data_IF_458940142273
#
_entry.id   IF_458940142273
#
_cell.length_a   1.000
_cell.length_b   1.000
_cell.length_c   1.000
_cell.angle_alpha   90.00
_cell.angle_beta   90.00
_cell.angle_gamma   90.00
#
_symmetry.space_group_name_H-M   'P 1'
#
loop_
_entity.id
_entity.type
_entity.pdbx_description
1 polymer ?
#
# COMPACT_ATOMS: atom_id res chain seq x y z
N UNK A 1 -51.16 13.14 69.80
CA UNK A 1 -50.87 12.68 69.08
C UNK A 1 -50.20 13.35 68.03
N UNK A 2 -48.73 13.76 67.84
CA UNK A 2 -48.38 14.31 66.81
C UNK A 2 -47.24 13.41 66.12
N UNK A 3 -47.13 13.05 64.84
CA UNK A 3 -46.00 12.10 64.24
C UNK A 3 -44.65 12.94 63.80
N UNK A 4 -43.76 12.14 64.37
CA UNK A 4 -42.46 12.92 64.26
C UNK A 4 -41.95 12.90 62.47
N UNK A 5 -41.06 13.17 61.79
CA UNK A 5 -40.86 13.45 60.80
C UNK A 5 -39.64 12.58 60.21
N UNK A 6 -39.96 11.83 59.21
CA UNK A 6 -39.69 10.34 58.46
C UNK A 6 -38.16 10.84 57.69
N UNK A 7 -36.74 10.12 58.31
CA UNK A 7 -35.70 10.37 57.80
C UNK A 7 -35.63 9.80 55.92
N UNK A 8 -35.67 10.68 55.46
CA UNK A 8 -35.42 10.60 54.03
C UNK A 8 -33.98 9.79 53.50
N UNK A 9 -33.55 8.86 53.14
CA UNK A 9 -32.70 7.92 52.59
C UNK A 9 -31.62 8.84 51.40
N UNK A 10 -30.42 8.90 51.46
CA UNK A 10 -30.32 9.46 50.21
C UNK A 10 -30.36 8.71 48.66
N UNK A 11 -30.27 10.22 47.84
CA UNK A 11 -30.74 8.80 46.68
C UNK A 11 -29.26 8.61 46.34
N UNK A 12 -29.56 6.93 45.86
CA UNK A 12 -27.98 6.09 45.70
C UNK A 12 -27.93 6.99 43.79
N UNK A 13 -26.55 7.69 44.10
CA UNK A 13 -26.56 7.53 42.18
C UNK A 13 -25.74 6.29 41.72
N UNK A 14 -26.79 6.16 40.35
CA UNK A 14 -26.40 5.30 39.24
C UNK A 14 -25.23 5.11 39.00
N UNK A 15 -23.62 4.50 39.51
CA UNK A 15 -22.64 4.46 39.34
C UNK A 15 -22.83 3.13 38.01
N UNK A 16 -22.97 3.58 36.70
CA UNK A 16 -22.90 2.46 35.54
C UNK A 16 -23.40 2.90 34.31
N UNK A 17 -22.95 3.88 33.30
CA UNK A 17 -23.93 4.38 31.94
C UNK A 17 -21.96 4.79 30.96
N UNK A 18 -21.20 5.51 32.00
CA UNK A 18 -19.85 6.10 30.69
C UNK A 18 -18.87 5.66 30.91
N UNK A 19 -18.87 4.46 31.65
CA UNK A 19 -17.66 3.55 31.78
C UNK A 19 -16.95 2.46 30.53
N UNK A 20 -18.44 2.00 29.99
CA UNK A 20 -18.40 0.99 28.79
C UNK A 20 -18.38 2.05 27.54
N UNK A 21 -18.86 3.02 27.27
CA UNK A 21 -19.36 4.06 26.27
C UNK A 21 -17.93 4.50 25.65
N UNK A 22 -16.83 4.53 26.64
CA UNK A 22 -15.74 5.07 26.81
C UNK A 22 -14.68 4.31 26.64
N UNK A 23 -14.63 3.08 27.39
CA UNK A 23 -14.06 2.25 27.33
C UNK A 23 -14.46 1.21 25.66
N UNK A 24 -15.04 1.36 25.22
CA UNK A 24 -15.53 0.82 23.71
C UNK A 24 -15.16 1.99 22.99
N UNK A 25 -15.23 2.95 22.82
CA UNK A 25 -14.48 4.30 22.15
C UNK A 25 -13.67 4.04 22.03
N UNK A 26 -12.56 4.17 23.19
CA UNK A 26 -11.20 3.99 23.23
C UNK A 26 -10.65 2.90 22.54
N UNK A 27 -11.57 1.36 23.10
CA UNK A 27 -10.80 0.01 22.45
C UNK A 27 -10.95 0.07 20.77
N UNK A 28 -12.39 0.59 20.08
CA UNK A 28 -12.09 1.06 18.68
C UNK A 28 -11.34 1.84 18.51
N UNK A 29 -11.04 3.22 19.24
CA UNK A 29 -9.67 3.99 18.71
C UNK A 29 -8.39 3.26 18.60
N UNK A 30 -7.94 2.53 19.90
CA UNK A 30 -6.64 1.46 19.69
C UNK A 30 -7.05 0.16 18.72
N UNK A 31 -7.89 -0.21 18.55
CA UNK A 31 -8.07 -0.94 17.76
C UNK A 31 -7.59 -0.85 16.21
N UNK A 32 -8.55 0.36 15.44
CA UNK A 32 -8.37 1.17 14.55
C UNK A 32 -6.39 1.63 14.44
N UNK A 33 -6.00 2.05 15.61
CA UNK A 33 -4.52 2.20 15.69
C UNK A 33 -3.92 1.28 15.75
N UNK A 34 -3.81 0.49 15.67
CA UNK A 34 -3.23 -1.06 15.04
C UNK A 34 -3.67 -1.89 13.84
N UNK A 35 -4.32 -1.42 13.44
CA UNK A 35 -5.05 -1.70 11.72
C UNK A 35 -4.71 -0.45 11.01
N UNK A 36 -4.13 0.48 11.09
CA UNK A 36 -3.68 1.50 10.42
C UNK A 36 -1.96 1.52 11.05
N UNK A 37 -0.94 0.63 11.14
CA UNK A 37 0.45 0.81 10.84
C UNK A 37 0.42 1.38 9.62
N UNK A 38 1.56 2.54 9.93
CA UNK A 38 1.62 3.13 8.07
C UNK A 38 2.66 2.60 7.41
N UNK A 39 3.71 1.34 8.27
CA UNK A 39 4.21 0.75 7.70
C UNK A 39 4.14 -1.14 7.72
N UNK A 40 3.25 -1.47 7.92
CA UNK A 40 3.49 -2.77 7.31
C UNK A 40 4.17 -2.79 5.83
N UNK A 41 4.65 -4.15 6.07
CA UNK A 41 5.45 -4.43 4.89
C UNK A 41 5.17 -4.18 3.21
N UNK A 42 3.81 -4.36 3.24
CA UNK A 42 3.44 -3.74 1.60
C UNK A 42 3.92 -2.61 1.50
N UNK A 43 3.06 -1.63 2.80
CA UNK A 43 3.78 -0.37 2.88
C UNK A 43 5.24 0.30 2.23
N UNK A 44 5.90 -0.13 2.83
CA UNK A 44 7.24 -0.27 2.96
C UNK A 44 8.00 -0.79 1.44
N UNK A 45 7.39 -1.61 0.77
CA UNK A 45 7.43 -1.91 -0.26
C UNK A 45 7.04 -1.11 -1.41
N UNK A 46 5.64 -0.92 -1.26
CA UNK A 46 5.60 0.41 -2.16
C UNK A 46 6.26 1.64 -1.91
N UNK A 47 6.65 2.37 -0.75
CA UNK A 47 7.67 3.34 -0.73
C UNK A 47 8.97 3.19 -1.24
N UNK A 48 9.58 1.86 -1.09
CA UNK A 48 10.96 1.34 -1.76
C UNK A 48 10.75 1.56 -3.01
N UNK A 49 10.04 0.87 -4.03
CA UNK A 49 9.34 0.89 -5.48
C UNK A 49 9.59 2.02 -5.80
N UNK A 50 8.49 2.90 -5.43
CA UNK A 50 8.25 4.35 -5.70
C UNK A 50 9.15 5.18 -5.70
N UNK A 51 9.96 5.09 -4.76
CA UNK A 51 11.50 5.80 -4.44
C UNK A 51 12.50 5.53 -5.40
N UNK A 52 12.70 3.95 -5.87
CA UNK A 52 13.48 3.83 -6.79
C UNK A 52 12.96 4.15 -7.89
N UNK A 53 11.49 4.36 -8.74
CA UNK A 53 11.41 4.99 -9.44
C UNK A 53 11.65 6.03 -9.70
N UNK A 54 11.35 7.02 -8.88
CA UNK A 54 11.59 8.39 -8.76
C UNK A 54 13.05 8.44 -9.21
N UNK A 55 14.25 8.21 -8.23
CA UNK A 55 15.41 7.98 -8.62
C UNK A 55 15.99 7.29 -9.78
N UNK A 56 15.18 6.56 -10.22
CA UNK A 56 15.46 6.50 -11.95
C UNK A 56 15.33 7.18 -12.90
N UNK A 57 13.92 7.80 -12.59
CA UNK A 57 13.12 8.66 -13.50
C UNK A 57 13.98 9.99 -13.62
N UNK A 58 14.37 10.70 -12.56
CA UNK A 58 15.10 11.69 -12.42
C UNK A 58 16.35 11.78 -12.51
N UNK A 59 17.46 10.67 -12.31
CA UNK A 59 18.51 10.61 -13.28
C UNK A 59 18.47 9.93 -15.03
N UNK A 60 17.68 9.41 -14.95
CA UNK A 60 17.31 9.09 -16.67
C UNK A 60 16.98 10.75 -17.24
N UNK A 61 16.55 11.34 -16.65
CA UNK A 61 15.88 12.99 -16.92
C UNK A 61 17.30 13.72 -17.25
N UNK A 62 17.88 13.56 -15.99
CA UNK A 62 19.35 14.56 -16.00
C UNK A 62 19.92 14.13 -17.28
N UNK A 63 20.56 13.00 -18.05
CA UNK A 63 20.80 12.46 -18.99
C UNK A 63 20.36 12.23 -20.16
N UNK A 64 18.90 12.03 -20.18
CA UNK A 64 18.61 12.40 -21.27
C UNK A 64 18.19 13.56 -21.60
N UNK A 65 17.98 14.63 -20.50
CA UNK A 65 17.25 15.86 -20.97
C UNK A 65 15.62 15.68 -21.68
N UNK A 66 15.24 16.81 -22.04
CA UNK A 66 13.73 16.87 -22.33
C UNK A 66 13.41 16.83 -24.28
N UNK A 67 14.42 15.88 -24.83
CA UNK A 67 14.85 15.96 -25.89
C UNK A 67 14.35 14.43 -26.35
N UNK A 68 13.33 14.16 -26.82
CA UNK A 68 12.26 13.30 -27.44
C UNK A 68 13.14 12.13 -27.95
N UNK A 69 13.68 12.56 -28.90
CA UNK A 69 14.53 11.34 -29.80
C UNK A 69 15.89 11.35 -29.02
N UNK A 70 16.28 11.84 -27.66
CA UNK A 70 17.78 11.58 -27.01
C UNK A 70 17.18 10.02 -26.36
N UNK A 71 18.16 9.17 -26.42
CA UNK A 71 18.32 7.92 -25.47
C UNK A 71 19.37 7.58 -24.83
N UNK A 72 19.32 7.20 -23.69
CA UNK A 72 20.65 6.99 -23.09
C UNK A 72 20.54 5.86 -22.36
N UNK A 73 22.11 4.86 -22.04
CA UNK A 73 22.13 3.93 -21.37
C UNK A 73 21.99 4.42 -19.88
N UNK A 74 21.81 3.64 -18.71
CA UNK A 74 22.26 3.65 -17.38
C UNK A 74 22.54 2.40 -17.15
N UNK A 75 23.17 2.88 -16.52
CA UNK A 75 24.30 1.40 -15.90
C UNK A 75 24.57 0.63 -16.90
N UNK A 76 24.81 0.82 -17.96
CA UNK A 76 25.56 -0.16 -19.16
C UNK A 76 24.32 -1.13 -19.12
N UNK A 77 23.18 -1.87 -18.42
CA UNK A 77 22.28 -2.19 -18.70
C UNK A 77 20.81 -1.69 -19.53
N UNK A 78 20.56 -0.52 -19.05
CA UNK A 78 18.87 -0.65 -18.88
C UNK A 78 18.87 0.77 -20.34
N UNK A 79 18.15 1.39 -21.28
CA UNK A 79 18.02 2.36 -22.41
C UNK A 79 17.06 2.95 -21.86
N UNK A 80 16.82 4.29 -21.88
CA UNK A 80 15.88 5.02 -21.79
C UNK A 80 15.93 6.11 -22.57
N UNK A 81 14.68 6.91 -22.42
CA UNK A 81 14.18 8.11 -23.20
C UNK A 81 13.50 8.70 -22.29
N UNK A 82 13.06 10.30 -22.90
CA UNK A 82 12.57 11.32 -22.04
C UNK A 82 10.93 10.52 -21.65
N UNK A 83 10.20 9.38 -22.57
CA UNK A 83 8.67 9.14 -22.56
C UNK A 83 9.09 7.86 -21.21
N UNK A 84 10.29 7.01 -21.26
CA UNK A 84 10.28 6.05 -20.47
C UNK A 84 10.88 6.63 -18.86
N UNK A 85 11.29 7.99 -18.86
CA UNK A 85 11.61 8.86 -17.82
C UNK A 85 10.43 9.25 -17.40
N UNK A 86 9.28 9.71 -18.24
CA UNK A 86 7.89 10.18 -17.47
C UNK A 86 7.30 9.12 -16.83
N UNK A 87 7.55 7.87 -17.40
CA UNK A 87 6.48 6.78 -16.89
C UNK A 87 7.49 6.92 -15.85
N UNK A 88 8.96 6.58 -15.29
CA UNK A 88 9.10 6.20 -14.00
C UNK A 88 8.76 7.37 -13.05
N UNK A 89 8.99 8.57 -13.19
CA UNK A 89 8.38 9.52 -12.55
C UNK A 89 7.07 9.33 -11.98
N UNK A 90 6.35 9.19 -13.18
CA UNK A 90 4.66 8.89 -12.29
C UNK A 90 3.92 7.70 -11.40
N UNK A 91 5.38 6.54 -12.06
CA UNK A 91 5.18 5.53 -10.79
C UNK A 91 5.64 5.66 -9.32
N UNK A 92 6.64 6.36 -9.59
CA UNK A 92 7.18 7.06 -8.42
C UNK A 92 6.72 7.87 -7.72
N UNK A 93 5.98 8.77 -7.85
CA UNK A 93 5.24 9.45 -7.47
C UNK A 93 3.56 9.27 -7.03
N UNK A 94 3.03 7.99 -7.49
CA UNK A 94 2.46 7.31 -7.11
C UNK A 94 2.29 6.78 -5.92
N UNK A 95 3.60 6.10 -5.87
CA UNK A 95 4.01 5.04 -4.87
C UNK A 95 4.66 5.97 -3.57
N UNK A 96 4.94 6.92 -3.75
CA UNK A 96 4.79 8.46 -2.50
C UNK A 96 4.29 8.57 -1.83
N UNK A 97 2.66 8.43 -2.83
CA UNK A 97 1.50 9.49 -2.08
C UNK A 97 0.74 7.68 -1.77
N UNK A 98 0.64 6.45 -2.21
CA UNK A 98 0.31 5.98 -1.36
C UNK A 98 0.83 4.54 -0.62
N UNK A 99 2.04 4.82 -0.18
CA UNK A 99 2.58 3.86 0.69
C UNK A 99 1.99 4.17 1.98
N UNK A 100 1.42 5.27 2.68
CA UNK A 100 1.04 4.99 3.67
C UNK A 100 -0.01 4.39 4.12
N UNK A 101 -0.86 3.64 3.57
CA UNK A 101 -1.65 2.83 4.04
C UNK A 101 -2.16 1.48 3.14
N UNK A 102 -2.36 0.63 3.71
CA UNK A 102 -2.65 -1.15 3.57
C UNK A 102 -3.16 -0.81 2.03
N UNK A 103 -3.97 -0.15 2.00
CA UNK A 103 -5.34 -0.04 0.94
C UNK A 103 -4.67 0.53 -0.42
N UNK A 104 -4.50 1.57 -0.02
CA UNK A 104 -3.35 2.10 -1.16
C UNK A 104 -2.39 1.27 -1.45
N UNK A 105 -0.98 1.08 -0.72
CA UNK A 105 -0.76 0.28 -1.31
C UNK A 105 -0.89 -0.87 -2.31
N UNK A 106 -1.94 -1.88 -1.82
CA UNK A 106 -2.36 -2.34 -2.52
C UNK A 106 -2.83 -1.94 -3.88
N UNK A 107 -4.02 -0.94 -3.85
CA UNK A 107 -3.81 -0.38 -5.30
C UNK A 107 -2.59 -0.38 -5.74
N UNK A 108 -1.78 0.50 -5.34
CA UNK A 108 -0.28 0.43 -5.55
C UNK A 108 0.05 -0.78 -6.69
N UNK A 109 -0.20 -1.58 -5.69
CA UNK A 109 0.13 -3.13 -6.47
C UNK A 109 -0.21 -3.66 -7.80
N UNK A 110 -1.53 -3.54 -7.71
CA UNK A 110 -2.35 -3.62 -8.77
C UNK A 110 -2.14 -2.37 -9.51
N UNK A 111 -1.84 -1.03 -9.50
CA UNK A 111 -1.24 -0.34 -11.02
C UNK A 111 -0.01 -0.90 -11.01
N UNK A 112 0.86 -1.45 -10.34
CA UNK A 112 2.41 -1.81 -11.14
C UNK A 112 2.19 -3.33 -11.49
N UNK A 113 1.39 -3.75 -11.31
CA UNK A 113 1.10 -5.26 -11.98
C UNK A 113 0.50 -5.40 -13.09
N UNK A 114 -0.78 -3.93 -13.45
CA UNK A 114 -1.25 -3.96 -14.82
C UNK A 114 -0.33 -3.05 -15.51
N UNK A 115 0.13 -1.57 -15.18
CA UNK A 115 0.83 -1.07 -15.83
C UNK A 115 2.44 -1.78 -16.17
N UNK A 116 3.06 -2.08 -15.81
CA UNK A 116 3.88 -2.84 -15.75
C UNK A 116 4.16 -3.84 -16.83
N UNK A 117 3.27 -4.63 -16.83
CA UNK A 117 2.59 -5.94 -17.51
C UNK A 117 2.37 -5.40 -19.01
N UNK A 118 1.90 -4.12 -19.03
CA UNK A 118 1.52 -4.21 -20.10
C UNK A 118 2.71 -3.22 -20.73
N UNK A 119 3.83 -2.79 -19.81
CA UNK A 119 5.11 -2.41 -20.44
C UNK A 119 5.98 -3.66 -21.07
N UNK A 120 5.78 -4.72 -20.00
CA UNK A 120 6.74 -5.90 -20.35
C UNK A 120 6.20 -6.35 -21.57
N UNK A 121 4.67 -6.64 -21.73
CA UNK A 121 3.84 -7.11 -23.26
C UNK A 121 4.23 -6.48 -24.41
N UNK A 122 4.78 -4.90 -23.79
CA UNK A 122 4.93 -4.51 -25.39
C UNK A 122 6.26 -4.44 -25.46
N UNK A 123 7.54 -4.78 -24.39
CA UNK A 123 8.66 -4.69 -24.62
C UNK A 123 9.06 -6.04 -25.25
N UNK A 124 8.49 -7.06 -25.06
CA UNK A 124 8.88 -8.47 -25.44
C UNK A 124 8.03 -8.08 -26.96
N UNK A 125 7.14 -7.74 -26.95
CA UNK A 125 6.81 -7.75 -28.91
C UNK A 125 7.50 -6.99 -29.44
N UNK A 126 8.20 -5.21 -29.11
CA UNK A 126 8.64 -4.36 -29.72
C UNK A 126 10.24 -3.95 -29.54
N UNK A 127 10.20 -4.60 -28.16
CA UNK A 127 11.89 -3.94 -27.87
C UNK A 127 13.24 -4.34 -28.76
N UNK A 128 13.06 -5.33 -30.36
CA UNK A 128 13.97 -5.71 -30.92
C UNK A 128 13.95 -4.81 -32.36
N UNK A 129 12.91 -3.92 -32.16
CA UNK A 129 12.83 -2.81 -33.43
C UNK A 129 13.28 -1.65 -32.72
N UNK A 130 13.90 -1.52 -33.55
CA UNK A 130 15.46 -0.74 -32.88
C UNK A 130 15.11 0.69 -34.33
N UNK A 131 14.57 0.15 -35.92
CA UNK A 131 14.67 1.40 -36.12
C UNK A 131 13.33 1.71 -36.84
N UNK A 132 12.03 1.57 -36.30
CA UNK A 132 10.90 1.46 -36.83
C UNK A 132 10.47 2.07 -35.32
N UNK A 133 9.15 3.25 -35.17
CA UNK A 133 9.17 3.86 -34.19
C UNK A 133 8.16 2.70 -33.36
N UNK A 134 7.76 1.61 -33.41
CA UNK A 134 6.84 0.68 -32.22
C UNK A 134 7.73 0.57 -30.88
N UNK A 135 9.08 0.94 -30.75
CA UNK A 135 9.77 0.80 -29.13
C UNK A 135 10.38 2.27 -28.65
N UNK A 136 8.89 2.93 -28.48
CA UNK A 136 8.60 3.97 -27.75
C UNK A 136 9.22 4.32 -26.51
N UNK A 137 9.47 3.43 -26.18
CA UNK A 137 10.08 3.38 -24.50
C UNK A 137 11.08 3.08 -24.57
N UNK A 138 12.61 3.05 -25.72
CA UNK A 138 13.56 2.33 -25.68
C UNK A 138 13.88 1.50 -25.02
N UNK A 139 12.93 -0.04 -25.23
CA UNK A 139 12.97 -0.95 -24.11
C UNK A 139 13.98 -2.00 -24.74
N UNK A 140 15.05 -2.66 -23.77
CA UNK A 140 15.50 -3.20 -24.29
C UNK A 140 15.39 -4.81 -23.47
N UNK A 141 16.03 -6.03 -23.62
CA UNK A 141 16.13 -7.41 -22.81
C UNK A 141 16.04 -7.07 -21.25
N UNK A 142 17.51 -5.85 -20.77
CA UNK A 142 17.49 -5.79 -19.13
C UNK A 142 16.02 -5.04 -18.22
N UNK A 143 15.54 -4.35 -19.60
CA UNK A 143 14.63 -3.87 -19.16
C UNK A 143 12.89 -4.95 -19.30
N UNK A 144 13.00 -5.66 -19.82
CA UNK A 144 12.39 -6.62 -19.92
C UNK A 144 12.15 -7.36 -18.39
N UNK A 145 13.66 -7.95 -18.32
CA UNK A 145 13.75 -8.56 -16.79
C UNK A 145 13.34 -7.64 -15.38
N UNK A 146 13.86 -6.60 -15.68
CA UNK A 146 13.32 -5.71 -14.51
C UNK A 146 11.78 -5.31 -14.17
N UNK A 147 11.02 -5.15 -15.22
CA UNK A 147 9.65 -5.22 -15.83
C UNK A 147 8.87 -6.58 -15.34
N UNK A 148 9.66 -7.96 -15.61
CA UNK A 148 8.71 -8.85 -14.99
C UNK A 148 9.06 -8.89 -13.53
N UNK A 149 10.22 -8.37 -12.98
CA UNK A 149 10.27 -8.56 -11.44
C UNK A 149 9.40 -7.56 -10.63
N UNK A 150 9.06 -6.51 -11.19
CA UNK A 150 8.05 -5.27 -10.91
C UNK A 150 6.73 -6.22 -10.99
N UNK A 151 5.98 -6.94 -11.94
CA UNK A 151 4.78 -7.37 -12.28
C UNK A 151 4.85 -8.10 -11.07
N UNK A 152 5.86 -8.84 -11.00
CA UNK A 152 5.77 -10.00 -9.64
C UNK A 152 5.76 -9.05 -8.49
N UNK A 153 6.68 -8.46 -7.96
CA UNK A 153 6.49 -7.60 -7.19
C UNK A 153 5.08 -6.74 -6.72
N UNK A 154 4.46 -6.20 -7.83
CA UNK A 154 3.07 -5.54 -7.66
C UNK A 154 1.72 -6.61 -7.42
N UNK A 155 1.95 -7.84 -8.09
CA UNK A 155 0.97 -9.21 -7.74
C UNK A 155 1.08 -9.73 -6.05
N UNK A 156 2.62 -9.91 -5.84
CA UNK A 156 2.49 -9.65 -4.15
C UNK A 156 1.99 -8.70 -3.46
N UNK A 157 2.14 -7.70 -3.36
CA UNK A 157 1.49 -6.23 -2.75
C UNK A 157 0.26 -6.39 -2.54
N UNK A 158 -0.29 -6.42 -4.47
CA UNK A 158 -1.69 -6.35 -4.51
C UNK A 158 -2.74 -7.49 -3.53
N UNK A 159 -2.26 -8.82 -3.41
CA UNK A 159 -2.97 -9.72 -2.97
C UNK A 159 -2.27 -9.70 -1.67
N UNK A 160 -1.67 -8.99 -1.20
CA UNK A 160 -1.58 -8.99 0.28
C UNK A 160 -2.46 -9.24 1.47
N UNK A 161 -2.84 -10.14 2.04
CA UNK A 161 -3.81 -9.71 3.17
C UNK A 161 -3.14 -10.07 4.61
N UNK A 162 -4.08 -9.00 5.69
CA UNK A 162 -3.83 -9.27 6.84
C UNK A 162 -4.42 -10.02 7.38
N UNK A 163 -4.45 -11.22 8.34
CA UNK A 163 -4.63 -12.26 8.89
C UNK A 163 -5.51 -11.47 9.99
N UNK A 164 -7.20 -12.34 9.88
CA UNK A 164 -8.25 -11.69 10.58
C UNK A 164 -7.92 -12.22 12.20
N UNK A 165 -7.25 -11.97 13.10
CA UNK A 165 -7.19 -12.29 14.35
C UNK A 165 -8.38 -13.14 14.65
N UNK A 166 -8.34 -14.80 14.38
CA UNK A 166 -9.48 -15.23 15.15
C UNK A 166 -9.37 -15.25 16.47
N UNK A 167 -8.19 -14.78 17.26
CA UNK A 167 -8.90 -14.73 18.52
C UNK A 167 -9.90 -14.25 19.61
N UNK A 168 -10.53 -13.36 18.71
CA UNK A 168 -11.42 -12.79 19.30
C UNK A 168 -12.56 -13.49 19.96
N UNK A 169 -12.75 -14.97 19.16
CA UNK A 169 -14.13 -15.47 19.26
C UNK A 169 -14.15 -16.59 19.93
N UNK A 170 -12.73 -16.61 20.37
CA UNK A 170 -12.29 -18.61 21.47
C UNK A 170 -12.06 -18.14 22.54
N UNK A 171 -12.82 -17.09 23.95
CA UNK A 171 -12.98 -17.04 25.45
C UNK A 171 -14.50 -17.50 26.04
N UNK A 172 -15.54 -17.14 25.10
CA UNK A 172 -16.66 -17.35 25.45
C UNK A 172 -17.45 -18.44 25.26
N UNK A 173 -17.17 -19.21 24.00
CA UNK A 173 -18.03 -20.54 23.57
C UNK A 173 -17.21 -21.48 24.95
N UNK A 174 -16.02 -21.91 25.39
CA UNK A 174 -15.72 -22.53 26.38
C UNK A 174 -16.29 -22.34 27.77
N UNK A 175 -16.40 -21.12 28.04
CA UNK A 175 -16.90 -21.01 29.21
C UNK A 175 -18.26 -21.18 29.76
N UNK A 176 -19.31 -21.01 28.91
CA UNK A 176 -20.84 -21.52 28.88
C UNK A 176 -20.83 -23.13 28.40
N UNK A 177 -19.88 -24.35 29.23
CA UNK A 177 -20.49 -25.46 28.52
C UNK A 177 -21.06 -25.76 30.37
N UNK A 178 -22.29 -25.83 30.44
CA UNK A 178 -22.58 -26.52 31.82
C UNK A 178 -22.44 -28.07 31.91
N UNK A 179 -21.69 -28.12 32.79
CA UNK A 179 -21.61 -29.60 33.40
C UNK A 179 -22.41 -30.34 33.48
N UNK A 180 -22.92 -31.53 32.95
CA UNK A 180 -23.75 -32.67 32.43
C UNK A 180 -23.21 -33.21 33.56
#
# INVERSE_FOLDING_TARGET
MLPGPGRGAPPRFARGAGASTLRMALLTRLRTQDETDPSGLPGLLTLAVGAGFLAVGVLGLVLTGFDPDRERWVLWLFRVNLLHNVVHLLFGVLGLLMWRSLTNARLYGLVLLVGYGAVLVWGLVFANYEDTGPNALALNSWDNVLHLLLVVAGALIWRWQVPASNEARRPAEDEYRPQR
#
